data_IF_713504878732
#
_entry.id   IF_713504878732
#
_cell.length_a   1.000
_cell.length_b   1.000
_cell.length_c   1.000
_cell.angle_alpha   90.00
_cell.angle_beta   90.00
_cell.angle_gamma   90.00
#
_symmetry.space_group_name_H-M   'P 1'
#
loop_
_entity.id
_entity.type
_entity.pdbx_description
1 polymer ?
#
# COMPACT_ATOMS: atom_id res chain seq x y z
N UNK A 1 7.31 15.48 -0.68
CA UNK A 1 6.30 15.07 -0.31
C UNK A 1 5.35 14.34 -0.77
N UNK A 2 5.59 13.76 -2.05
CA UNK A 2 4.73 13.01 -3.55
C UNK A 2 4.43 11.91 -3.11
N UNK A 3 5.47 11.23 -2.59
CA UNK A 3 5.72 9.19 -2.92
C UNK A 3 4.20 8.88 -2.32
N UNK A 4 3.78 9.12 -0.93
CA UNK A 4 2.95 8.72 0.03
C UNK A 4 1.56 8.59 -1.01
N UNK A 5 1.12 9.98 -1.45
CA UNK A 5 -0.14 9.89 -1.85
C UNK A 5 -0.38 9.88 -3.46
N UNK A 6 0.67 9.15 -3.77
CA UNK A 6 0.81 9.25 -5.19
C UNK A 6 0.62 7.56 -5.00
N UNK A 7 0.65 6.11 -4.13
CA UNK A 7 0.30 4.91 -4.10
C UNK A 7 -0.97 5.07 -3.59
N UNK A 8 -0.93 5.42 -2.68
CA UNK A 8 -2.79 5.72 -2.31
C UNK A 8 -3.39 6.10 -3.43
N UNK A 9 -3.66 6.69 -4.09
CA UNK A 9 -4.55 7.28 -5.02
C UNK A 9 -4.10 6.04 -6.13
N UNK A 10 -3.23 5.02 -6.54
CA UNK A 10 -3.15 4.16 -7.26
C UNK A 10 -3.71 2.48 -6.84
N UNK A 11 -3.98 2.86 -5.42
CA UNK A 11 -4.13 1.46 -4.77
C UNK A 11 -3.75 0.79 -4.07
N UNK A 12 -2.80 1.08 -4.18
CA UNK A 12 -1.60 -0.09 -4.09
C UNK A 12 -1.62 -0.17 -2.81
N UNK A 13 -2.10 0.98 -1.70
CA UNK A 13 -1.91 1.12 0.04
C UNK A 13 -3.22 1.34 0.13
N UNK A 14 -4.10 0.47 0.46
CA UNK A 14 -5.32 0.51 1.13
C UNK A 14 -5.37 0.54 2.65
N UNK A 15 -5.82 2.02 3.42
CA UNK A 15 -5.17 2.96 4.46
C UNK A 15 -6.16 1.54 5.49
N UNK A 16 -5.82 1.43 6.94
CA UNK A 16 -6.74 1.29 7.88
C UNK A 16 -8.53 1.00 7.95
N UNK A 17 -9.49 0.27 8.17
CA UNK A 17 -10.40 0.50 8.36
C UNK A 17 -11.04 1.78 8.33
N UNK A 18 -10.56 2.50 9.49
CA UNK A 18 -10.95 3.55 10.27
C UNK A 18 -10.54 4.84 8.86
N UNK A 19 -10.28 4.60 8.09
CA UNK A 19 -9.48 5.69 6.89
C UNK A 19 -8.37 6.25 7.01
N UNK A 20 -7.49 6.24 7.81
CA UNK A 20 -6.24 6.31 8.30
C UNK A 20 -5.18 5.43 7.63
N UNK A 21 -3.80 6.18 7.49
CA UNK A 21 -2.37 5.81 6.36
C UNK A 21 -1.48 6.31 7.76
N UNK A 22 -1.11 5.50 8.12
CA UNK A 22 -0.29 5.64 9.02
C UNK A 22 1.70 4.98 8.38
N UNK A 23 1.94 6.02 7.46
CA UNK A 23 3.77 5.28 6.77
C UNK A 23 5.01 5.34 7.53
N UNK A 24 4.48 5.72 9.21
CA UNK A 24 5.69 5.65 9.98
C UNK A 24 5.47 4.99 10.68
N UNK A 25 4.74 4.08 11.29
CA UNK A 25 3.87 3.27 12.07
C UNK A 25 4.87 1.79 11.38
N UNK A 26 5.50 0.87 12.41
CA UNK A 26 5.88 -0.80 12.04
C UNK A 26 4.62 -1.43 11.47
N UNK A 27 4.77 -1.91 10.26
CA UNK A 27 3.44 -2.91 9.37
C UNK A 27 3.97 -3.72 9.89
N UNK A 28 3.17 -5.20 9.78
CA UNK A 28 2.99 -6.69 10.04
C UNK A 28 3.69 -6.78 8.73
N UNK A 29 3.92 -7.89 8.74
CA UNK A 29 4.37 -8.88 7.97
C UNK A 29 3.19 -9.15 6.70
N UNK A 30 2.02 -9.36 7.48
CA UNK A 30 1.08 -9.88 6.69
C UNK A 30 0.23 -8.74 5.68
N UNK A 31 0.61 -7.24 6.45
CA UNK A 31 0.45 -5.93 5.63
C UNK A 31 1.30 -5.60 4.48
N UNK A 32 2.56 -5.77 5.00
CA UNK A 32 3.82 -5.81 3.73
C UNK A 32 3.36 -6.64 2.77
N UNK A 33 2.54 -7.86 2.74
CA UNK A 33 2.49 -8.66 1.26
C UNK A 33 1.40 -8.38 0.83
N UNK A 34 0.36 -7.58 1.65
CA UNK A 34 -0.70 -7.08 0.74
C UNK A 34 -0.05 -5.90 -0.11
N UNK A 35 0.44 -4.77 0.52
CA UNK A 35 0.67 -3.87 0.12
C UNK A 35 1.93 -4.10 -1.27
N UNK A 36 3.02 -5.27 -1.13
CA UNK A 36 3.70 -5.39 -2.30
C UNK A 36 2.74 -6.41 -3.23
N UNK A 37 1.96 -7.04 -3.07
CA UNK A 37 1.49 -7.74 -4.17
C UNK A 37 0.42 -6.46 -4.97
N UNK A 38 -0.21 -5.83 -4.21
CA UNK A 38 -1.14 -4.61 -4.78
C UNK A 38 0.05 -4.34 -5.64
N UNK A 39 0.71 -3.47 -5.64
CA UNK A 39 2.32 -2.98 -5.81
C UNK A 39 2.95 -3.96 -7.40
N UNK A 40 2.82 -5.14 -7.20
CA UNK A 40 3.29 -6.19 -8.21
C UNK A 40 2.20 -5.89 -9.18
N UNK A 41 0.89 -6.42 -8.73
CA UNK A 41 -0.84 -6.06 -9.99
C UNK A 41 -0.53 -4.72 -10.64
N UNK A 42 -0.19 -3.89 -9.93
CA UNK A 42 -0.68 -2.06 -10.64
C UNK A 42 0.79 -2.18 -11.64
N UNK A 43 1.88 -3.16 -11.39
CA UNK A 43 3.29 -2.87 -12.35
C UNK A 43 3.25 -3.91 -13.35
N UNK A 44 1.67 -5.09 -13.11
CA UNK A 44 1.25 -5.90 -14.56
C UNK A 44 2.51 -7.23 -14.20
N UNK A 45 3.71 -7.20 -13.06
CA UNK A 45 4.36 -8.64 -12.51
C UNK A 45 3.92 -9.64 -12.30
N UNK A 46 2.10 -9.43 -11.62
CA UNK A 46 1.60 -10.51 -11.53
C UNK A 46 0.25 -10.39 -11.92
N UNK A 47 -0.80 -11.54 -12.05
CA UNK A 47 -1.64 -11.73 -12.61
C UNK A 47 -3.04 -12.16 -11.70
#
# INVERSE_FOLDING_TARGET
>A
MQAAADVVAAGIIEGNPDGTFAPAEATSRAEAAVMLEGLLKHLKFIN
#
